data_IF_784868215662
#
_entry.id   IF_784868215662
#
_cell.length_a   1.000
_cell.length_b   1.000
_cell.length_c   1.000
_cell.angle_alpha   90.00
_cell.angle_beta   90.00
_cell.angle_gamma   90.00
#
_symmetry.space_group_name_H-M   'P 1'
#
loop_
_entity.id
_entity.type
_entity.pdbx_description
1 polymer ?
#
# COMPACT_ATOMS: atom_id res chain seq x y z
N UNK A 1 -8.67 -15.16 24.70
CA UNK A 1 -7.94 -13.74 24.74
C UNK A 1 -7.64 -13.39 23.25
N UNK A 2 -8.36 -12.31 22.66
CA UNK A 2 -8.15 -12.07 20.96
C UNK A 2 -6.96 -11.22 21.12
N UNK A 3 -6.24 -11.94 20.03
CA UNK A 3 -5.01 -11.36 19.50
C UNK A 3 -4.87 -9.92 19.33
N UNK A 4 -4.29 -9.58 19.97
CA UNK A 4 -4.74 -7.89 19.83
C UNK A 4 -3.07 -7.59 18.90
N UNK A 5 -3.92 -7.45 17.52
CA UNK A 5 -3.19 -6.86 16.22
C UNK A 5 -2.20 -5.01 16.57
N UNK A 6 -1.04 -4.96 17.30
CA UNK A 6 -0.27 -4.13 17.79
C UNK A 6 0.24 -4.02 16.74
N UNK A 7 0.36 -2.25 15.89
CA UNK A 7 1.14 -1.77 15.04
C UNK A 7 2.13 -1.24 15.62
N UNK A 8 3.48 -1.37 14.77
CA UNK A 8 4.62 -0.56 15.78
C UNK A 8 4.82 0.89 15.52
N UNK A 9 4.83 0.91 13.90
CA UNK A 9 4.59 2.84 13.63
C UNK A 9 3.59 3.66 14.53
N UNK A 10 2.51 2.67 14.57
CA UNK A 10 1.31 3.48 15.04
C UNK A 10 1.79 4.42 16.65
N UNK A 11 2.83 3.96 17.42
CA UNK A 11 3.30 3.98 18.43
C UNK A 11 3.59 5.42 18.76
N UNK A 12 4.08 5.95 17.47
CA UNK A 12 4.18 7.43 17.21
C UNK A 12 3.43 8.44 18.03
N UNK A 13 1.98 8.19 17.73
CA UNK A 13 1.05 9.02 18.34
C UNK A 13 0.56 8.91 19.79
N UNK A 14 1.26 7.93 20.33
CA UNK A 14 0.95 8.15 22.11
C UNK A 14 -0.32 7.60 22.45
N UNK A 15 -1.20 8.63 23.40
CA UNK A 15 -2.29 8.50 23.83
C UNK A 15 -3.07 8.98 22.79
N UNK A 16 -2.95 9.86 22.10
CA UNK A 16 -3.90 10.61 20.80
C UNK A 16 -4.51 9.57 20.05
N UNK A 17 -5.61 10.42 19.45
CA UNK A 17 -6.53 9.58 18.49
C UNK A 17 -7.36 8.48 18.66
N UNK A 18 -7.49 7.68 19.89
CA UNK A 18 -7.37 6.52 20.38
C UNK A 18 -7.43 5.26 19.85
N UNK A 19 -8.13 4.17 19.95
CA UNK A 19 -7.12 2.68 19.66
C UNK A 19 -7.77 2.35 17.80
N UNK A 20 -9.26 2.27 17.71
CA UNK A 20 -9.79 1.48 16.86
C UNK A 20 -9.41 2.66 14.84
N UNK A 21 -9.24 4.22 15.53
CA UNK A 21 -8.76 4.96 14.49
C UNK A 21 -6.77 4.60 14.31
N UNK A 22 -5.86 4.03 15.18
CA UNK A 22 -4.51 3.67 15.21
C UNK A 22 -4.65 2.36 14.57
N UNK A 23 -5.36 1.37 14.87
CA UNK A 23 -5.60 0.25 14.22
C UNK A 23 -5.90 0.22 12.59
N UNK A 24 -6.47 1.13 12.58
CA UNK A 24 -7.17 1.08 10.99
C UNK A 24 -5.78 1.59 10.23
N UNK A 25 -5.27 2.45 10.76
CA UNK A 25 -4.02 3.47 10.25
C UNK A 25 -3.15 2.56 10.39
N UNK A 26 -2.51 2.07 11.23
CA UNK A 26 -1.42 1.14 11.22
C UNK A 26 -1.59 -0.37 9.85
N UNK A 27 -2.71 -0.69 10.07
CA UNK A 27 -2.99 -1.51 8.64
C UNK A 27 -2.54 -0.92 7.65
N UNK A 28 -3.11 0.04 7.19
CA UNK A 28 -2.57 0.55 5.78
C UNK A 28 -1.32 1.01 5.69
N UNK A 29 0.06 1.64 6.89
CA UNK A 29 1.25 1.76 6.71
C UNK A 29 1.33 0.38 6.50
N UNK A 30 1.15 -0.63 7.53
CA UNK A 30 2.12 -1.94 7.38
C UNK A 30 2.15 -2.00 5.93
N UNK A 31 0.81 -2.14 5.56
CA UNK A 31 0.44 -2.79 3.67
C UNK A 31 1.32 -1.63 2.81
N UNK A 32 1.21 -0.41 3.38
CA UNK A 32 1.93 0.15 2.15
C UNK A 32 3.76 0.54 2.43
N UNK A 33 4.73 0.16 3.51
CA UNK A 33 6.15 -0.01 3.67
C UNK A 33 6.16 -1.27 3.33
N UNK A 34 5.64 -2.49 3.14
CA UNK A 34 5.69 -3.56 2.50
C UNK A 34 6.65 -3.61 1.21
N UNK A 35 7.70 -4.36 1.24
CA UNK A 35 7.84 -4.49 -0.22
C UNK A 35 7.10 -5.44 -0.86
N UNK A 36 7.16 -5.39 -2.00
CA UNK A 36 6.03 -5.56 -3.29
C UNK A 36 7.05 -6.12 -4.26
N UNK A 37 6.26 -6.60 -5.05
CA UNK A 37 6.57 -7.97 -6.01
C UNK A 37 6.59 -6.79 -7.02
N UNK A 38 7.73 -6.42 -7.88
CA UNK A 38 7.83 -5.88 -9.16
C UNK A 38 7.26 -6.32 -10.36
N UNK A 39 6.16 -5.49 -11.08
CA UNK A 39 5.46 -6.42 -12.43
C UNK A 39 6.76 -6.59 -13.52
N UNK A 40 7.61 -5.86 -13.45
CA UNK A 40 8.56 -6.04 -14.48
C UNK A 40 9.91 -7.39 -14.21
N UNK A 41 10.56 -7.27 -12.71
CA UNK A 41 11.19 -8.09 -12.61
C UNK A 41 10.84 -9.01 -11.79
N UNK A 42 9.90 -9.35 -11.28
CA UNK A 42 9.70 -9.98 -10.40
C UNK A 42 10.02 -9.86 -8.88
N UNK A 43 10.62 -9.16 -8.88
CA UNK A 43 11.68 -9.13 -7.01
C UNK A 43 11.13 -8.41 -6.29
N UNK A 44 11.14 -8.77 -4.96
CA UNK A 44 10.43 -8.34 -3.98
C UNK A 44 11.21 -6.85 -3.66
N UNK A 45 11.31 -5.79 -4.37
CA UNK A 45 12.57 -4.95 -3.99
C UNK A 45 11.40 -3.44 -4.51
N UNK A 46 10.11 -3.45 -4.49
CA UNK A 46 9.72 -2.25 -4.90
C UNK A 46 9.26 -1.24 -3.34
N UNK A 47 9.53 -0.24 -3.60
CA UNK A 47 9.01 0.98 -2.33
C UNK A 47 8.35 2.14 -3.15
N UNK A 48 7.78 2.40 -2.09
CA UNK A 48 6.91 3.87 -2.74
C UNK A 48 7.94 4.96 -2.29
N UNK A 49 7.56 5.91 -3.83
CA UNK A 49 8.24 7.28 -3.65
C UNK A 49 7.27 8.38 -3.06
N UNK A 50 5.83 7.93 -4.04
CA UNK A 50 4.66 9.29 -3.89
C UNK A 50 3.44 8.73 -3.79
N UNK A 51 2.53 9.11 -3.50
CA UNK A 51 1.32 9.02 -3.69
C UNK A 51 1.00 8.32 -5.15
N UNK A 52 0.74 6.89 -5.38
CA UNK A 52 0.61 5.94 -6.47
C UNK A 52 2.25 5.93 -6.95
N UNK A 53 2.81 6.53 -6.90
CA UNK A 53 4.29 5.93 -7.99
C UNK A 53 5.29 5.47 -6.85
N UNK A 54 5.82 4.38 -7.83
CA UNK A 54 6.22 3.52 -7.26
C UNK A 54 7.84 3.08 -7.65
N UNK A 55 8.30 2.60 -6.98
CA UNK A 55 9.81 2.59 -7.63
C UNK A 55 10.98 0.86 -7.38
N UNK A 56 10.95 0.41 -8.60
CA UNK A 56 11.56 -0.77 -8.03
C UNK A 56 13.23 -0.27 -7.76
N UNK A 57 13.54 -0.79 -6.48
CA UNK A 57 15.24 -0.68 -6.74
C UNK A 57 16.18 -1.24 -7.45
N UNK A 58 15.67 -2.75 -8.19
CA UNK A 58 16.70 -3.55 -8.31
C UNK A 58 16.60 -2.84 -9.69
N UNK A 59 15.60 -3.01 -10.62
CA UNK A 59 15.51 -2.61 -12.24
C UNK A 59 15.36 -1.06 -12.48
N UNK A 60 15.11 -0.34 -11.55
CA UNK A 60 15.16 1.42 -11.23
C UNK A 60 13.91 1.33 -12.17
N UNK A 61 12.98 0.80 -12.30
CA UNK A 61 11.78 1.25 -13.22
C UNK A 61 11.01 2.02 -12.10
N UNK A 62 10.30 3.08 -12.70
CA UNK A 62 8.83 3.49 -12.03
C UNK A 62 7.94 3.62 -12.81
N UNK A 63 6.52 3.17 -11.49
CA UNK A 63 5.57 2.83 -12.34
C UNK A 63 4.27 3.49 -11.52
N UNK A 64 3.30 3.24 -12.01
CA UNK A 64 2.20 3.76 -11.37
C UNK A 64 1.33 2.69 -10.84
N UNK A 65 1.00 2.70 -9.75
CA UNK A 65 -0.29 1.64 -9.10
C UNK A 65 -1.55 2.04 -7.45
N UNK A 66 -1.83 1.38 -7.20
CA UNK A 66 -2.64 2.00 -6.37
C UNK A 66 -2.15 3.17 -5.12
N UNK A 67 -2.83 4.12 -4.26
CA UNK A 67 -2.12 4.68 -3.45
C UNK A 67 -1.28 3.98 -2.20
N UNK A 68 -1.82 2.93 -1.76
CA UNK A 68 -0.96 2.31 -0.24
C UNK A 68 -0.83 0.65 -1.03
N UNK A 69 -0.78 0.26 -1.99
CA UNK A 69 -0.58 -1.26 -2.68
C UNK A 69 -0.90 -1.20 -4.08
N UNK A 70 0.36 -2.30 -4.56
CA UNK A 70 1.06 -2.73 -5.87
C UNK A 70 0.31 -3.86 -6.51
N UNK A 71 -1.13 -3.20 -6.70
CA UNK A 71 -1.81 -4.43 -7.42
C UNK A 71 -2.31 -3.51 -8.70
N UNK A 72 -2.37 -4.67 -9.89
CA UNK A 72 -3.10 -4.16 -10.79
C UNK A 72 -4.14 -2.80 -10.71
N UNK A 73 -4.59 -2.22 -11.37
CA UNK A 73 -5.67 -1.32 -11.13
C UNK A 73 -7.22 -2.03 -11.64
N UNK A 74 -8.01 -2.27 -11.20
CA UNK A 74 -8.91 -3.04 -11.16
C UNK A 74 -9.52 -2.51 -12.88
N UNK A 75 -9.73 -3.48 -13.83
CA UNK A 75 -9.90 -3.04 -15.48
C UNK A 75 -11.35 -2.98 -15.64
N UNK A 76 -12.02 -1.43 -15.27
CA UNK A 76 -12.92 -1.21 -15.62
C UNK A 76 -13.51 -1.02 -16.77
N UNK A 77 -14.30 -1.97 -16.70
CA UNK A 77 -15.51 -2.51 -18.08
C UNK A 77 -16.27 -0.93 -18.53
N UNK A 78 -15.51 -0.43 -19.38
CA UNK A 78 -16.73 0.45 -20.04
C UNK A 78 -17.38 -0.22 -20.91
N UNK A 79 -18.68 0.15 -20.14
CA UNK A 79 -20.18 -0.66 -21.50
C UNK A 79 -19.97 0.65 -22.01
N UNK A 80 -19.76 0.56 -23.49
CA UNK A 80 -20.12 1.83 -23.91
C UNK A 80 -21.59 1.25 -24.79
N UNK A 81 -22.38 1.98 -24.23
CA UNK A 81 -23.93 2.40 -24.56
C UNK A 81 -24.16 3.60 -25.90
N UNK A 82 -23.77 2.93 -27.11
CA UNK A 82 -24.21 3.40 -27.93
C UNK A 82 -25.52 3.82 -28.55
N UNK A 83 -26.42 4.67 -28.70
CA UNK A 83 -27.26 5.83 -28.38
C UNK A 83 -27.18 6.53 -29.97
#
# INVERSE_FOLDING_TARGET
MAKKATYGSVKRFGSRYGKRLRDRYGAIEAEQRKKHKCPYCHYENVKREAVGIWKCEKCNSKFTSKAYTVTKPPVIKVEVEEE
#
